data_IF_122487043846
#
_entry.id   IF_122487043846
#
_cell.length_a   1.000
_cell.length_b   1.000
_cell.length_c   1.000
_cell.angle_alpha   90.00
_cell.angle_beta   90.00
_cell.angle_gamma   90.00
#
_symmetry.space_group_name_H-M   'P 1'
#
loop_
_entity.id
_entity.type
_entity.pdbx_description
1 polymer ?
#
# COMPACT_ATOMS: atom_id res chain seq x y z
N UNK A 1 10.80 12.04 -21.70
CA UNK A 1 11.23 12.72 -20.06
C UNK A 1 9.82 13.41 -20.11
N UNK A 2 10.38 14.79 -21.11
CA UNK A 2 9.25 15.71 -20.90
C UNK A 2 7.56 15.47 -20.37
N UNK A 3 6.53 14.50 -21.53
CA UNK A 3 5.61 13.89 -21.15
C UNK A 3 5.38 12.94 -19.83
N UNK A 4 6.37 12.54 -19.25
CA UNK A 4 6.48 11.88 -17.99
C UNK A 4 6.52 12.89 -17.17
N UNK A 5 7.32 14.27 -17.07
CA UNK A 5 6.85 15.07 -15.89
C UNK A 5 5.74 15.77 -16.05
N UNK A 6 4.94 15.97 -16.75
CA UNK A 6 3.43 16.42 -16.71
C UNK A 6 2.52 15.31 -16.42
N UNK A 7 2.78 14.29 -17.08
CA UNK A 7 1.80 12.98 -16.48
C UNK A 7 1.82 13.42 -14.52
N UNK A 8 3.47 13.01 -14.17
CA UNK A 8 3.66 12.92 -13.07
C UNK A 8 2.92 13.65 -12.14
N UNK A 9 2.58 14.93 -12.44
CA UNK A 9 1.59 16.27 -11.87
C UNK A 9 1.01 15.57 -11.67
N UNK A 10 0.37 15.70 -12.81
CA UNK A 10 -1.50 14.95 -12.93
C UNK A 10 -1.69 14.00 -11.74
N UNK A 11 -0.67 12.94 -12.15
CA UNK A 11 -0.83 11.73 -11.10
C UNK A 11 -0.70 11.96 -9.18
N UNK A 12 0.62 12.66 -8.85
CA UNK A 12 0.69 13.37 -7.62
C UNK A 12 -0.30 13.80 -7.36
N UNK A 13 -1.25 15.03 -8.23
CA UNK A 13 -2.24 15.39 -7.27
C UNK A 13 -3.24 14.31 -7.16
N UNK A 14 -3.83 13.88 -8.18
CA UNK A 14 -4.67 13.01 -8.22
C UNK A 14 -4.87 11.58 -6.87
N UNK A 15 -3.24 11.43 -6.81
CA UNK A 15 -2.99 10.65 -5.84
C UNK A 15 -3.60 10.97 -4.35
N UNK A 16 -2.87 13.03 -4.03
CA UNK A 16 -3.41 13.03 -2.65
C UNK A 16 -4.60 13.64 -2.57
N UNK A 17 -5.42 13.79 -3.75
CA UNK A 17 -6.85 14.11 -3.57
C UNK A 17 -7.77 12.60 -3.35
N UNK A 18 -7.16 11.44 -4.31
CA UNK A 18 -7.93 10.49 -3.62
C UNK A 18 -7.39 9.87 -2.51
N UNK A 19 -6.12 10.40 -2.38
CA UNK A 19 -6.17 9.63 -0.53
C UNK A 19 -7.42 10.97 0.36
N UNK A 20 -7.37 12.06 0.57
CA UNK A 20 -7.87 12.85 0.87
C UNK A 20 -9.54 12.04 0.89
N UNK A 21 -9.97 11.97 0.18
CA UNK A 21 -11.20 11.44 -0.71
C UNK A 21 -11.82 10.04 0.22
N UNK A 22 -10.66 9.20 0.32
CA UNK A 22 -10.89 7.70 1.09
C UNK A 22 -11.23 8.50 2.19
N UNK A 23 -10.23 9.05 2.95
CA UNK A 23 -10.18 9.81 4.13
C UNK A 23 -11.62 9.83 4.24
N UNK A 24 -11.62 11.28 4.23
CA UNK A 24 -13.46 12.33 4.36
C UNK A 24 -14.37 11.16 4.16
N UNK A 25 -14.47 10.02 2.86
CA UNK A 25 -15.63 9.24 2.65
C UNK A 25 -15.58 8.15 4.04
N UNK A 26 -14.61 7.69 4.53
CA UNK A 26 -14.74 6.75 5.75
C UNK A 26 -15.10 7.76 6.83
N UNK A 27 -14.54 8.81 6.81
CA UNK A 27 -15.04 9.95 8.07
C UNK A 27 -16.28 10.31 7.87
N UNK A 28 -17.17 10.75 7.29
CA UNK A 28 -18.28 10.97 6.66
C UNK A 28 -19.33 9.86 7.16
N UNK A 29 -18.91 8.49 6.24
CA UNK A 29 -19.49 7.23 6.70
C UNK A 29 -19.54 6.61 8.53
N UNK A 30 -18.42 7.53 8.83
CA UNK A 30 -18.64 7.06 10.61
C UNK A 30 -19.15 7.83 11.45
N UNK A 31 -19.30 9.07 10.68
CA UNK A 31 -19.62 10.46 11.77
C UNK A 31 -21.49 9.96 12.27
N UNK A 32 -22.36 9.33 11.46
CA UNK A 32 -23.64 9.31 11.48
C UNK A 32 -24.18 7.91 12.51
N UNK A 33 -22.88 7.09 13.04
CA UNK A 33 -23.66 5.99 13.79
C UNK A 33 -23.00 5.82 15.20
N UNK A 34 -23.55 5.52 15.84
CA UNK A 34 -23.10 5.45 17.21
C UNK A 34 -22.40 3.60 17.22
N UNK A 35 -20.88 3.55 18.16
CA UNK A 35 -20.32 3.03 18.21
C UNK A 35 -20.40 1.38 19.17
N UNK A 36 -21.81 1.76 20.04
CA UNK A 36 -22.11 0.88 20.68
C UNK A 36 -23.79 0.34 20.77
N UNK A 37 -24.16 0.74 19.95
CA UNK A 37 -25.37 0.44 19.43
C UNK A 37 -25.74 -1.43 19.28
N UNK A 38 -27.04 -1.14 19.29
CA UNK A 38 -26.95 -2.77 18.75
C UNK A 38 -27.51 -3.32 17.39
N UNK A 39 -27.62 -4.26 16.98
CA UNK A 39 -28.05 -3.95 15.34
C UNK A 39 -29.24 -3.77 14.96
N UNK A 40 -30.41 -3.86 15.48
CA UNK A 40 -31.68 -2.93 15.33
C UNK A 40 -31.33 -1.38 15.28
N UNK A 41 -30.69 -1.06 16.43
CA UNK A 41 -30.61 0.80 16.59
C UNK A 41 -29.80 1.11 15.20
N UNK A 42 -28.67 0.36 15.05
CA UNK A 42 -27.65 0.29 13.75
C UNK A 42 -28.46 0.28 12.88
N UNK A 43 -29.43 -0.13 12.59
CA UNK A 43 -29.95 -0.37 11.18
C UNK A 43 -31.13 0.72 10.76
N UNK A 44 -31.60 1.29 11.96
CA UNK A 44 -32.16 2.80 11.95
C UNK A 44 -31.58 4.00 11.22
N UNK A 45 -30.19 3.80 12.25
CA UNK A 45 -29.32 4.97 12.35
C UNK A 45 -28.90 5.42 10.83
N UNK A 46 -28.33 3.50 10.12
CA UNK A 46 -28.33 3.90 8.67
C UNK A 46 -28.79 4.10 7.61
N UNK A 47 -30.37 4.05 7.90
CA UNK A 47 -31.48 4.44 7.13
C UNK A 47 -31.13 5.86 7.30
N UNK A 48 -32.01 6.71 8.73
CA UNK A 48 -31.85 7.89 8.87
C UNK A 48 -30.38 8.65 8.30
N UNK A 49 -29.33 8.08 8.68
CA UNK A 49 -28.07 8.98 7.57
C UNK A 49 -27.84 8.39 6.77
N UNK A 50 -28.74 7.70 5.84
CA UNK A 50 -28.16 6.76 4.26
C UNK A 50 -27.82 7.94 3.29
N UNK A 51 -28.20 9.15 3.34
CA UNK A 51 -27.86 10.69 2.13
C UNK A 51 -25.72 10.81 2.44
N UNK A 52 -26.03 10.89 3.66
CA UNK A 52 -24.55 11.25 4.41
C UNK A 52 -23.49 9.98 4.40
N UNK A 53 -23.95 8.65 4.27
CA UNK A 53 -23.17 7.26 4.03
C UNK A 53 -23.34 7.25 2.74
N UNK A 54 -23.93 7.29 1.60
CA UNK A 54 -23.39 7.53 0.48
C UNK A 54 -23.00 8.07 -0.50
N UNK A 55 -23.20 9.33 -0.02
CA UNK A 55 -21.87 10.63 -0.47
C UNK A 55 -20.86 10.45 0.03
N UNK A 56 -20.50 9.64 1.30
CA UNK A 56 -18.92 9.27 2.01
C UNK A 56 -18.49 7.94 1.16
N UNK A 57 -19.52 7.03 0.91
CA UNK A 57 -19.58 5.60 -0.28
C UNK A 57 -18.85 6.17 -1.54
N UNK A 58 -19.60 6.97 -2.42
CA UNK A 58 -19.01 7.67 -3.16
C UNK A 58 -17.60 8.28 -3.36
N UNK A 59 -17.44 9.28 -2.60
CA UNK A 59 -16.41 9.81 -2.38
C UNK A 59 -15.20 9.11 -1.83
N UNK A 60 -15.19 8.02 -1.16
CA UNK A 60 -14.18 6.75 -0.91
C UNK A 60 -13.84 6.16 -2.10
N UNK A 61 -14.83 6.10 -2.70
CA UNK A 61 -15.01 5.15 -3.90
C UNK A 61 -14.23 5.56 -4.81
N UNK A 62 -14.33 6.65 -5.08
CA UNK A 62 -13.44 7.56 -6.32
C UNK A 62 -12.06 8.12 -5.75
N UNK A 63 -12.19 7.85 -4.67
CA UNK A 63 -10.46 8.24 -4.08
C UNK A 63 -10.06 6.73 -4.24
N UNK A 64 -10.41 5.78 -4.08
CA UNK A 64 -9.96 4.08 -4.72
C UNK A 64 -9.59 4.54 -6.30
N UNK A 65 -10.55 4.72 -6.97
CA UNK A 65 -10.31 5.13 -8.45
C UNK A 65 -8.89 5.89 -9.09
N UNK A 66 -8.95 7.23 -8.36
CA UNK A 66 -7.82 7.62 -8.36
C UNK A 66 -6.32 6.97 -8.15
N UNK A 67 -6.85 6.61 -6.69
CA UNK A 67 -5.14 6.04 -6.42
C UNK A 67 -5.07 4.51 -7.29
N UNK A 68 -5.92 3.67 -8.26
CA UNK A 68 -6.08 3.02 -9.07
C UNK A 68 -5.18 3.57 -9.86
N UNK A 69 -5.67 5.14 -10.54
CA UNK A 69 -4.84 5.36 -11.95
C UNK A 69 -2.98 5.76 -11.32
N UNK A 70 -3.19 6.17 -9.83
CA UNK A 70 -1.47 5.95 -9.70
C UNK A 70 -0.62 4.79 -10.24
N UNK A 71 -1.19 3.26 -9.66
CA UNK A 71 -0.94 2.01 -9.49
C UNK A 71 -0.78 1.86 -10.94
N UNK A 72 -1.80 2.38 -11.68
CA UNK A 72 -1.98 1.89 -13.07
C UNK A 72 -0.25 2.75 -13.93
N UNK A 73 -0.01 3.95 -13.33
CA UNK A 73 0.92 5.01 -13.93
C UNK A 73 2.20 4.14 -13.58
N UNK A 74 2.42 4.02 -12.02
CA UNK A 74 3.50 3.09 -11.76
C UNK A 74 3.74 1.88 -12.82
N UNK A 75 2.50 1.11 -12.85
CA UNK A 75 2.82 -0.20 -13.86
C UNK A 75 3.43 0.26 -14.94
N UNK A 76 2.50 1.37 -15.60
CA UNK A 76 2.82 1.31 -16.88
C UNK A 76 4.65 1.46 -17.09
N UNK A 77 4.76 2.28 -16.47
CA UNK A 77 6.44 2.82 -16.37
C UNK A 77 7.26 1.61 -15.81
N UNK A 78 6.69 0.50 -15.38
CA UNK A 78 7.36 -0.58 -14.87
C UNK A 78 7.67 -1.28 -16.37
N UNK A 79 6.74 -1.43 -17.28
CA UNK A 79 6.63 -2.52 -18.32
C UNK A 79 7.57 -1.70 -19.50
N UNK A 80 7.46 -0.30 -19.74
CA UNK A 80 8.40 0.23 -20.79
C UNK A 80 9.65 -0.25 -20.23
N UNK A 81 10.30 -0.54 -19.12
CA UNK A 81 11.72 -0.82 -18.76
C UNK A 81 12.06 -2.27 -18.34
N UNK A 82 11.03 -3.45 -18.44
CA UNK A 82 10.79 -4.31 -18.35
C UNK A 82 9.40 -5.29 -19.41
N UNK A 83 9.87 -5.77 -20.55
CA UNK A 83 9.18 -6.47 -21.60
C UNK A 83 8.77 -7.65 -20.84
N UNK A 84 9.24 -8.13 -19.86
CA UNK A 84 8.71 -9.60 -19.30
C UNK A 84 7.78 -9.85 -18.81
N UNK A 85 7.46 -7.90 -18.59
CA UNK A 85 6.12 -8.13 -17.34
C UNK A 85 4.82 -8.45 -18.22
N UNK A 86 4.30 -9.12 -17.88
CA UNK A 86 2.85 -9.85 -18.66
C UNK A 86 1.62 -8.51 -18.61
N UNK A 87 1.38 -8.11 -19.86
CA UNK A 87 0.20 -7.00 -20.13
C UNK A 87 -0.56 -7.21 -19.07
N UNK A 88 -1.32 -8.96 -18.67
CA UNK A 88 -2.88 -9.05 -18.03
C UNK A 88 -3.23 -8.52 -16.77
N UNK A 89 -1.69 -7.96 -16.33
CA UNK A 89 -2.12 -7.78 -14.93
C UNK A 89 -2.65 -6.24 -14.83
N UNK A 90 -2.37 -5.76 -15.93
CA UNK A 90 -3.05 -3.76 -16.33
C UNK A 90 -4.54 -4.11 -15.71
N UNK A 91 -5.51 -4.64 -16.35
CA UNK A 91 -6.56 -4.65 -15.80
C UNK A 91 -6.41 -4.25 -14.02
N UNK A 92 -5.84 -5.33 -13.36
CA UNK A 92 -5.91 -5.61 -12.06
C UNK A 92 -5.63 -4.15 -11.21
N UNK A 93 -5.24 -3.15 -11.91
CA UNK A 93 -5.24 -1.87 -11.24
C UNK A 93 -6.22 -1.04 -11.18
N UNK A 94 -7.02 -1.27 -11.99
CA UNK A 94 -8.30 -0.19 -12.37
C UNK A 94 -9.63 -1.23 -11.87
N UNK A 95 -9.28 -2.50 -12.18
CA UNK A 95 -10.54 -3.39 -12.25
C UNK A 95 -10.80 -3.61 -10.39
N UNK A 96 -10.07 -3.52 -9.50
CA UNK A 96 -10.12 -3.50 -8.04
C UNK A 96 -10.55 -2.23 -7.39
N UNK A 97 -10.30 -0.91 -7.84
CA UNK A 97 -10.59 -0.04 -7.42
C UNK A 97 -11.81 0.44 -8.19
N UNK A 98 -12.24 0.08 -8.88
CA UNK A 98 -13.40 0.18 -9.63
C UNK A 98 -14.90 -1.00 -9.04
N UNK A 99 -14.52 -1.99 -8.70
CA UNK A 99 -15.33 -3.36 -7.50
C UNK A 99 -15.36 -2.54 -6.48
N UNK A 100 -14.10 -2.04 -5.98
CA UNK A 100 -14.62 -1.04 -4.66
C UNK A 100 -15.63 -0.31 -4.64
N UNK A 101 -15.92 0.69 -5.13
CA UNK A 101 -16.57 2.18 -5.38
C UNK A 101 -17.75 1.30 -5.70
N UNK A 102 -18.14 0.48 -6.82
CA UNK A 102 -18.92 -0.17 -6.99
C UNK A 102 -20.23 -1.29 -5.84
N UNK A 103 -19.02 -1.57 -5.22
CA UNK A 103 -19.55 -2.55 -4.04
C UNK A 103 -19.58 -1.61 -2.87
N UNK A 104 -19.21 -0.58 -2.72
CA UNK A 104 -19.59 0.42 -1.87
C UNK A 104 -21.34 1.10 -1.70
N UNK A 105 -21.18 1.74 -3.22
CA UNK A 105 -22.73 1.85 -3.28
C UNK A 105 -23.75 0.85 -3.18
N UNK A 106 -23.67 -0.48 -4.13
CA UNK A 106 -24.34 -1.61 -3.92
C UNK A 106 -24.93 -1.91 -2.28
N UNK A 107 -23.66 -1.86 -1.57
CA UNK A 107 -24.15 -1.98 -0.12
C UNK A 107 -24.61 -1.05 0.83
N UNK A 108 -24.76 0.15 0.31
CA UNK A 108 -25.58 1.13 1.10
C UNK A 108 -26.84 0.95 0.79
N UNK A 109 -26.90 0.86 -0.56
CA UNK A 109 -28.59 0.28 -0.90
C UNK A 109 -28.85 -0.86 -0.60
N UNK A 110 -27.97 -1.55 -0.32
CA UNK A 110 -28.62 -3.15 0.35
C UNK A 110 -28.96 -2.99 1.81
N UNK A 111 -28.05 -2.61 3.05
CA UNK A 111 -28.64 -2.05 4.02
C UNK A 111 -29.73 -0.67 4.18
N UNK A 112 -30.13 0.45 3.11
CA UNK A 112 -31.29 0.74 2.90
C UNK A 112 -32.14 0.36 2.76
N UNK A 113 -32.30 -0.80 1.89
CA UNK A 113 -33.42 -1.76 1.74
C UNK A 113 -33.81 -2.61 3.08
N UNK A 114 -33.22 -3.46 3.83
CA UNK A 114 -32.91 -3.87 4.42
C UNK A 114 -33.79 -3.45 5.72
N UNK A 115 -33.27 -1.67 6.40
CA UNK A 115 -33.80 -0.93 6.85
C UNK A 115 -34.85 -0.43 6.68
N UNK A 116 -35.14 -0.47 5.55
CA UNK A 116 -36.85 0.04 5.22
C UNK A 116 -37.85 -1.26 5.53
N UNK A 117 -37.32 -2.22 4.98
CA UNK A 117 -38.05 -3.62 5.51
C UNK A 117 -38.30 -4.20 6.80
N UNK A 118 -37.18 -3.53 7.71
CA UNK A 118 -37.23 -3.71 9.19
C UNK A 118 -38.04 -2.97 9.61
N UNK A 119 -38.24 -1.66 9.16
CA UNK A 119 -38.68 -0.01 10.10
C UNK A 119 -40.43 -0.79 9.84
N UNK A 120 -40.81 -1.23 8.57
CA UNK A 120 -42.26 -2.17 8.50
C UNK A 120 -42.42 -2.90 9.00
N UNK A 121 -41.93 -3.64 9.63
CA UNK A 121 -42.28 -4.34 10.17
C UNK A 121 -42.16 -4.41 11.61
N UNK A 122 -41.84 -2.95 12.07
CA UNK A 122 -42.93 -2.94 13.20
C UNK A 122 -42.28 -3.13 15.00
N UNK A 123 -41.17 -3.82 14.51
CA UNK A 123 -40.74 -4.00 15.98
C UNK A 123 -38.82 -3.60 15.89
N UNK A 124 -39.04 -2.99 16.82
CA UNK A 124 -38.08 -1.76 16.80
C UNK A 124 -37.08 -1.80 17.94
N UNK A 125 -37.43 -2.36 18.72
CA UNK A 125 -36.50 -2.57 19.89
C UNK A 125 -36.25 -4.04 20.68
N UNK A 126 -35.42 -4.21 21.68
CA UNK A 126 -35.16 -5.63 22.36
C UNK A 126 -34.52 -6.91 21.13
N UNK A 127 -34.56 -8.00 22.18
CA UNK A 127 -33.91 -9.49 21.01
C UNK A 127 -34.37 -9.65 20.15
N UNK A 128 -35.66 -9.77 20.02
CA UNK A 128 -37.22 -10.29 18.89
C UNK A 128 -36.08 -8.89 17.67
N UNK A 129 -36.24 -7.62 18.07
CA UNK A 129 -35.85 -6.70 17.06
C UNK A 129 -34.29 -6.65 16.00
N UNK A 130 -33.60 -7.45 17.27
CA UNK A 130 -32.16 -7.34 16.92
C UNK A 130 -32.12 -9.02 16.16
N UNK A 131 -32.46 -10.04 16.17
CA UNK A 131 -32.66 -11.11 15.48
C UNK A 131 -33.47 -10.82 14.24
N UNK A 132 -34.69 -9.85 14.21
CA UNK A 132 -34.79 -9.67 13.02
C UNK A 132 -34.05 -8.78 12.03
N UNK A 133 -33.48 -7.84 12.54
CA UNK A 133 -32.54 -6.80 11.59
C UNK A 133 -31.53 -7.63 11.15
N UNK A 134 -30.55 -8.73 12.17
CA UNK A 134 -29.47 -10.04 11.71
C UNK A 134 -29.98 -10.53 10.31
N UNK A 135 -31.65 -10.80 10.39
CA UNK A 135 -32.31 -11.70 9.24
C UNK A 135 -32.44 -10.78 8.36
N UNK A 136 -32.56 -9.58 8.39
CA UNK A 136 -33.28 -8.91 6.79
C UNK A 136 -31.52 -8.50 6.53
N UNK A 137 -30.56 -8.16 7.15
CA UNK A 137 -29.03 -7.95 7.05
C UNK A 137 -28.46 -9.28 6.08
N UNK A 138 -29.33 -10.16 6.53
CA UNK A 138 -28.72 -12.04 6.04
C UNK A 138 -29.35 -11.98 4.83
N UNK A 139 -30.21 -11.91 4.47
CA UNK A 139 -31.55 -12.07 3.47
C UNK A 139 -31.42 -11.30 2.44
N UNK A 140 -30.64 -9.86 2.04
CA UNK A 140 -30.61 -9.28 1.51
C UNK A 140 -29.67 -9.51 0.50
N UNK A 141 -29.75 -9.60 -0.43
CA UNK A 141 -28.91 -10.18 -1.98
C UNK A 141 -28.43 -8.80 -2.45
N UNK A 142 -28.52 -7.94 -2.34
CA UNK A 142 -28.05 -6.40 -3.19
C UNK A 142 -26.97 -6.11 -2.23
N UNK A 143 -27.21 -6.58 -0.98
CA UNK A 143 -26.13 -6.27 -0.19
C UNK A 143 -24.87 -7.37 -0.02
N UNK A 144 -25.72 -9.22 -0.37
CA UNK A 144 -24.41 -9.52 -0.51
C UNK A 144 -23.67 -9.93 -1.77
N UNK A 145 -24.35 -9.16 -2.72
CA UNK A 145 -24.26 -9.12 -4.17
C UNK A 145 -22.77 -8.01 -3.94
N UNK A 146 -22.83 -7.08 -3.47
CA UNK A 146 -22.43 -5.96 -2.96
C UNK A 146 -20.88 -6.23 -2.13
N UNK A 147 -21.67 -7.14 -1.19
CA UNK A 147 -20.40 -7.58 -0.15
C UNK A 147 -19.25 -8.08 -1.17
N UNK A 148 -19.70 -9.57 -2.12
CA UNK A 148 -18.60 -10.33 -2.72
C UNK A 148 -18.15 -9.42 -3.75
N UNK A 149 -18.29 -8.38 -4.08
CA UNK A 149 -17.92 -7.62 -5.02
C UNK A 149 -16.48 -6.79 -4.79
N UNK A 150 -16.82 -6.19 -3.09
CA UNK A 150 -15.67 -6.15 -2.49
C UNK A 150 -14.76 -6.41 -1.96
N UNK A 151 -15.13 -7.72 -1.53
CA UNK A 151 -14.27 -8.79 -1.07
C UNK A 151 -12.88 -8.93 -2.34
N UNK A 152 -14.13 -9.24 -3.86
CA UNK A 152 -13.19 -9.40 -5.35
C UNK A 152 -12.04 -8.35 -5.50
N UNK A 153 -13.22 -6.88 -5.56
CA UNK A 153 -12.16 -6.03 -5.63
C UNK A 153 -11.16 -5.20 -4.05
N UNK A 154 -11.04 -5.65 -3.30
CA UNK A 154 -10.05 -5.79 -2.49
C UNK A 154 -8.60 -6.76 -2.67
N UNK A 155 -9.51 -7.60 -3.44
CA UNK A 155 -8.48 -8.92 -3.54
C UNK A 155 -7.56 -8.46 -5.04
N UNK A 156 -8.76 -7.52 -6.31
CA UNK A 156 -8.11 -7.27 -7.17
C UNK A 156 -6.86 -6.38 -6.63
N UNK A 157 -7.36 -5.51 -5.88
CA UNK A 157 -6.33 -4.24 -5.78
C UNK A 157 -5.59 -4.41 -4.76
N UNK A 158 -5.27 -5.12 -3.75
CA UNK A 158 -4.09 -5.87 -2.89
C UNK A 158 -2.72 -6.70 -4.08
N UNK A 159 -3.73 -7.16 -4.18
CA UNK A 159 -2.75 -8.14 -5.50
C UNK A 159 -1.92 -7.23 -6.90
N UNK A 160 -2.83 -5.97 -6.83
CA UNK A 160 -2.54 -4.82 -7.86
C UNK A 160 -1.45 -4.25 -7.33
N UNK A 161 -1.20 -4.03 -6.30
CA UNK A 161 -0.36 -3.13 -5.35
C UNK A 161 0.85 -3.92 -5.05
N UNK A 162 0.79 -5.13 -5.00
CA UNK A 162 1.70 -6.42 -4.33
C UNK A 162 2.59 -6.93 -6.03
N UNK A 163 1.92 -7.08 -6.42
CA UNK A 163 2.43 -7.36 -7.89
C UNK A 163 3.15 -6.08 -8.40
N UNK A 164 2.79 -5.05 -8.37
CA UNK A 164 3.43 -3.78 -9.10
C UNK A 164 4.52 -3.19 -8.29
N UNK A 165 4.72 -3.46 -6.94
CA UNK A 165 5.86 -3.26 -5.78
C UNK A 165 6.64 -3.93 -6.29
N UNK A 166 6.47 -5.55 -6.34
CA UNK A 166 7.73 -6.50 -6.72
C UNK A 166 8.30 -6.38 -8.04
N UNK A 167 7.39 -5.61 -9.31
CA UNK A 167 8.16 -5.50 -10.64
C UNK A 167 8.92 -3.98 -10.42
N UNK A 168 8.29 -2.88 -9.65
CA UNK A 168 9.03 -1.70 -9.30
C UNK A 168 10.21 -1.74 -8.83
N UNK A 169 10.17 -2.66 -7.89
CA UNK A 169 11.93 -2.24 -7.08
C UNK A 169 12.70 -3.19 -8.41
N UNK A 170 12.24 -4.24 -9.17
CA UNK A 170 13.62 -5.36 -9.52
C UNK A 170 13.94 -4.40 -10.72
N UNK A 171 12.89 -3.31 -11.40
CA UNK A 171 13.60 -2.16 -12.45
C UNK A 171 14.17 -0.93 -11.93
N UNK A 172 14.27 -1.09 -10.62
CA UNK A 172 14.28 0.35 -9.84
C UNK A 172 13.96 1.22 -9.44
N UNK A 173 12.64 1.27 -10.07
CA UNK A 173 11.55 2.63 -9.92
C UNK A 173 11.23 2.56 -8.05
N UNK A 174 11.55 1.96 -7.63
CA UNK A 174 11.32 1.39 -6.20
C UNK A 174 12.61 1.48 -5.50
N UNK A 175 12.60 1.70 -4.01
CA UNK A 175 14.03 1.02 -3.04
C UNK A 175 13.45 -0.39 -2.47
N UNK A 176 14.49 -1.23 -2.17
CA UNK A 176 13.99 -2.44 -1.51
C UNK A 176 13.16 -2.32 -0.67
N UNK A 177 13.41 -1.71 0.51
CA UNK A 177 12.30 -1.10 1.10
C UNK A 177 11.20 -0.52 0.89
N UNK A 178 10.82 0.28 -0.16
CA UNK A 178 9.35 0.80 -0.27
C UNK A 178 8.80 0.00 -1.14
N UNK A 179 9.35 -1.08 -2.04
CA UNK A 179 9.10 -2.48 -2.75
C UNK A 179 8.48 -3.15 -1.75
N UNK A 180 9.15 -3.77 -0.66
CA UNK A 180 8.87 -4.69 0.63
C UNK A 180 7.91 -4.13 1.32
N UNK A 181 7.69 -3.18 1.44
CA UNK A 181 6.70 -2.02 2.58
C UNK A 181 5.53 -1.99 1.71
N UNK A 182 5.38 -1.97 0.51
CA UNK A 182 4.08 -1.93 -0.30
C UNK A 182 3.23 -3.11 -0.36
N UNK A 183 4.48 -4.24 -0.13
CA UNK A 183 4.07 -5.58 -0.03
C UNK A 183 3.35 -5.93 0.44
N UNK A 184 3.72 -5.59 1.98
CA UNK A 184 3.46 -5.63 3.09
C UNK A 184 2.15 -4.92 3.33
N UNK A 185 1.56 -3.81 2.66
CA UNK A 185 1.17 -2.92 3.27
C UNK A 185 -0.34 -3.21 2.00
N UNK A 186 -0.56 -4.37 0.85
CA UNK A 186 -1.06 -4.59 0.39
C UNK A 186 -1.82 -6.07 1.08
N UNK A 187 -0.88 -6.40 1.50
CA UNK A 187 -1.23 -7.61 2.78
C UNK A 187 -2.23 -7.09 3.73
N UNK A 188 -1.32 -6.13 4.59
CA UNK A 188 -2.51 -5.44 5.54
C UNK A 188 -3.57 -4.98 4.98
N UNK A 189 -3.64 -4.19 3.96
CA UNK A 189 -5.12 -4.09 3.53
C UNK A 189 -5.93 -4.90 2.99
N UNK A 190 -5.49 -5.89 2.50
CA UNK A 190 -6.65 -7.52 2.33
C UNK A 190 -7.07 -8.01 3.93
N UNK A 191 -5.91 -7.38 4.40
CA UNK A 191 -6.48 -8.20 6.34
C UNK A 191 -6.60 -7.27 6.84
N UNK A 192 -7.60 -5.94 6.29
CA UNK A 192 -7.94 -4.37 7.19
C UNK A 192 -9.23 -5.25 8.20
N UNK A 193 -9.89 -6.18 7.94
CA UNK A 193 -10.83 -7.01 8.66
C UNK A 193 -10.50 -7.17 10.43
N UNK A 194 -8.71 -7.91 10.27
CA UNK A 194 -8.01 -8.17 11.20
C UNK A 194 -7.45 -7.31 11.74
N UNK A 195 -6.42 -6.55 10.97
CA UNK A 195 -5.59 -5.80 11.54
C UNK A 195 -6.33 -3.73 11.66
N UNK A 196 -7.64 -4.12 11.46
CA UNK A 196 -8.40 -2.51 11.63
C UNK A 196 -8.22 -1.18 10.61
N UNK A 197 -7.53 -0.06 10.82
CA UNK A 197 -7.28 0.86 10.10
C UNK A 197 -5.78 0.87 9.33
N UNK A 198 -4.99 0.17 10.42
CA UNK A 198 -3.54 0.21 10.08
C UNK A 198 -3.18 -0.41 8.85
N UNK A 199 -4.10 -1.16 8.36
CA UNK A 199 -3.79 -1.49 6.62
C UNK A 199 -4.28 -0.61 5.62
N UNK A 200 -5.47 -0.23 5.80
CA UNK A 200 -6.05 1.14 5.14
C UNK A 200 -4.67 2.09 5.54
N UNK A 201 -4.48 2.87 6.49
CA UNK A 201 -3.36 4.15 6.67
C UNK A 201 -2.21 3.25 5.81
N UNK A 202 -1.65 2.15 5.95
CA UNK A 202 -0.36 1.84 5.45
C UNK A 202 -0.48 1.67 3.79
N UNK A 203 -1.47 1.68 3.35
CA UNK A 203 -1.47 1.68 1.82
C UNK A 203 -1.50 2.58 1.60
N UNK A 204 -2.88 3.77 2.08
CA UNK A 204 -2.29 5.10 1.61
C UNK A 204 -0.79 6.31 1.94
N UNK A 205 -0.03 5.98 2.96
CA UNK A 205 1.19 6.62 3.15
C UNK A 205 2.07 5.87 1.93
N UNK A 206 1.91 4.68 1.52
CA UNK A 206 2.63 3.90 0.41
C UNK A 206 2.34 4.62 -0.83
N UNK A 207 0.71 4.98 -1.18
CA UNK A 207 0.67 5.58 -2.28
C UNK A 207 0.82 6.92 -2.66
N UNK A 208 1.03 7.50 -1.38
CA UNK A 208 1.70 9.07 -1.17
C UNK A 208 2.72 8.74 -1.43
N UNK A 209 4.04 8.13 -1.19
CA UNK A 209 5.02 7.76 -1.57
C UNK A 209 5.53 8.46 -3.29
N UNK A 210 4.69 7.23 -3.78
CA UNK A 210 4.74 6.60 -5.40
C UNK A 210 4.16 7.60 -5.82
N UNK A 211 3.17 8.54 -5.46
CA UNK A 211 2.33 9.69 -6.43
C UNK A 211 3.64 10.88 -6.77
N UNK A 212 5.09 11.20 -5.67
CA UNK A 212 5.71 11.84 -4.90
C UNK A 212 6.85 11.76 -5.80
N UNK A 213 7.14 10.18 -5.51
CA UNK A 213 8.53 9.90 -5.92
C UNK A 213 8.78 10.21 -7.70
N UNK A 214 8.39 10.37 -9.06
CA UNK A 214 8.40 10.77 -10.21
C UNK A 214 8.92 12.12 -10.32
N UNK A 215 8.80 13.03 -9.08
CA UNK A 215 9.60 14.41 -9.41
C UNK A 215 10.81 14.05 -8.19
N UNK A 216 11.40 13.54 -7.52
CA UNK A 216 12.54 13.36 -7.01
C UNK A 216 12.85 14.30 -5.86
N UNK A 217 11.67 14.40 -5.27
CA UNK A 217 11.69 15.33 -3.85
C UNK A 217 11.41 14.65 -2.74
N UNK A 218 11.93 12.76 -2.96
CA UNK A 218 11.41 12.07 -2.00
C UNK A 218 12.81 12.39 -1.05
N UNK A 219 13.11 11.59 0.20
CA UNK A 219 13.97 11.67 1.20
C UNK A 219 15.07 10.62 0.52
N UNK A 220 16.32 10.98 -0.13
CA UNK A 220 17.44 9.91 -0.66
C UNK A 220 17.78 10.07 -2.30
N UNK A 221 16.74 11.36 -2.33
CA UNK A 221 17.29 11.87 -3.94
C UNK A 221 16.66 11.01 -5.21
N UNK A 222 16.76 11.62 -6.80
CA UNK A 222 16.05 10.58 -7.53
C UNK A 222 16.55 9.11 -7.55
N UNK A 223 15.70 8.70 -7.76
CA UNK A 223 15.85 7.34 -8.12
C UNK A 223 16.70 6.89 -9.15
N UNK A 224 17.75 6.02 -9.80
CA UNK A 224 18.94 5.94 -11.15
C UNK A 224 17.59 5.82 -12.02
N UNK A 225 16.61 5.15 -12.04
CA UNK A 225 15.60 4.43 -12.86
C UNK A 225 14.44 5.65 -13.45
N UNK A 226 14.24 6.48 -12.65
CA UNK A 226 13.81 7.63 -13.35
C UNK A 226 14.53 8.51 -13.88
N UNK A 227 15.79 8.83 -13.53
CA UNK A 227 16.21 9.84 -13.98
C UNK A 227 16.75 9.05 -15.58
N UNK A 228 17.24 7.97 -15.37
CA UNK A 228 17.95 7.45 -16.83
C UNK A 228 16.74 6.50 -18.03
N UNK A 229 15.60 6.54 -17.27
CA UNK A 229 14.46 6.30 -18.16
C UNK A 229 14.15 4.51 -18.45
N UNK A 230 15.21 3.64 -17.91
CA UNK A 230 15.41 2.45 -18.49
C UNK A 230 15.97 1.69 -17.11
N UNK A 231 15.55 0.52 -16.92
CA UNK A 231 15.49 -0.19 -15.92
C UNK A 231 17.36 -0.26 -15.62
N UNK A 232 17.20 -0.23 -14.07
CA UNK A 232 18.62 -0.09 -13.42
C UNK A 232 18.36 -0.82 -12.53
N UNK A 233 18.46 -2.26 -12.63
CA UNK A 233 18.30 -3.13 -10.92
C UNK A 233 18.81 -2.72 -10.26
N UNK A 234 18.68 -2.84 -8.76
CA UNK A 234 19.73 -2.94 -7.88
C UNK A 234 20.23 -4.18 -7.46
N UNK A 235 21.76 -3.60 -7.16
CA UNK A 235 23.12 -4.47 -7.09
C UNK A 235 22.50 -5.51 -6.36
N UNK A 236 23.08 -6.75 -6.75
CA UNK A 236 22.83 -8.15 -5.98
C UNK A 236 23.96 -8.10 -4.54
N UNK A 237 23.12 -8.07 -3.90
CA UNK A 237 23.77 -8.38 -2.24
C UNK A 237 25.12 -9.48 -2.56
N UNK A 238 25.01 -10.55 -3.25
CA UNK A 238 25.72 -11.52 -3.22
C UNK A 238 26.78 -11.67 -4.59
N UNK A 239 26.81 -10.40 -5.37
CA UNK A 239 27.73 -9.98 -6.57
C UNK A 239 28.41 -9.97 -5.35
N UNK A 240 30.15 -10.13 -5.50
CA UNK A 240 31.32 -9.67 -5.01
C UNK A 240 31.09 -7.76 -5.48
N UNK A 241 31.45 -6.96 -4.48
CA UNK A 241 31.89 -5.36 -4.63
C UNK A 241 32.51 -5.64 -6.12
N UNK A 242 32.17 -5.12 -7.16
CA UNK A 242 32.81 -4.97 -8.44
C UNK A 242 34.37 -4.60 -7.61
N UNK A 243 35.13 -5.96 -7.99
CA UNK A 243 37.08 -5.10 -7.21
C UNK A 243 37.48 -4.74 -7.65
N UNK A 244 37.48 -2.70 -6.57
CA UNK A 244 38.31 -2.27 -7.20
C UNK A 244 39.61 -2.81 -7.53
N UNK A 245 40.00 -2.85 -8.40
CA UNK A 245 41.33 -2.59 -8.80
C UNK A 245 42.56 -2.17 -8.15
N UNK A 246 42.96 -2.57 -7.09
CA UNK A 246 44.04 -1.27 -6.24
C UNK A 246 44.41 -1.04 -7.26
N UNK A 247 44.30 0.19 -7.52
CA UNK A 247 45.05 1.43 -8.44
C UNK A 247 46.45 1.80 -7.79
N UNK A 248 47.12 0.62 -8.90
CA UNK A 248 48.79 0.82 -8.04
C UNK A 248 48.77 1.97 -6.97
N UNK A 249 48.58 1.79 -6.05
CA UNK A 249 49.37 3.18 -5.09
C UNK A 249 50.69 3.48 -5.59
N UNK A 250 50.70 4.99 -6.37
CA UNK A 250 51.68 5.63 -6.55
C UNK A 250 52.68 5.73 -5.44
N UNK A 251 54.09 5.46 -5.24
CA UNK A 251 54.65 4.99 -3.32
C UNK A 251 54.80 6.70 -3.16
N UNK A 252 54.09 7.91 -3.69
CA UNK A 252 54.53 9.48 -3.43
C UNK A 252 53.47 10.11 -2.78
N UNK A 253 52.33 9.76 -2.53
CA UNK A 253 51.34 10.23 -1.54
C UNK A 253 50.83 9.51 0.12
N UNK A 254 52.04 9.40 0.43
CA UNK A 254 52.15 8.54 1.98
C UNK A 254 53.15 9.86 2.63
N UNK A 255 52.47 10.98 2.55
CA UNK A 255 53.46 12.04 3.48
C UNK A 255 52.18 13.41 4.09
N UNK A 256 51.93 12.45 5.08
CA UNK A 256 50.70 13.18 6.33
C UNK A 256 51.14 13.04 7.59
N UNK A 257 52.39 13.50 8.03
CA UNK A 257 52.51 13.85 9.54
C UNK A 257 51.35 13.17 10.35
N UNK A 258 52.49 12.20 11.34
CA UNK A 258 51.87 11.91 12.37
C UNK A 258 53.10 12.94 13.70
N UNK A 259 51.87 13.16 14.07
CA UNK A 259 52.33 13.65 15.81
C UNK A 259 52.72 13.12 16.90
N UNK A 260 54.04 13.17 16.72
CA UNK A 260 54.36 12.13 17.79
C UNK A 260 54.24 12.64 19.30
N UNK A 261 53.42 11.90 20.11
CA UNK A 261 53.48 11.72 21.52
C UNK A 261 54.82 10.92 22.16
N UNK A 262 55.49 11.60 22.77
CA UNK A 262 56.91 11.18 23.26
C UNK A 262 56.21 9.65 23.90
N UNK A 263 58.10 9.34 24.72
CA UNK A 263 57.60 7.38 25.10
C UNK A 263 57.73 7.43 26.98
N UNK A 264 57.04 6.03 27.13
CA UNK A 264 57.46 5.27 28.19
C UNK A 264 57.19 4.04 28.52
N UNK A 265 57.85 2.92 27.62
CA UNK A 265 58.04 1.85 28.68
C UNK A 265 57.15 0.26 28.23
N UNK A 266 57.76 -0.22 26.99
CA UNK A 266 57.39 -1.56 26.69
C UNK A 266 57.95 -2.38 28.10
N UNK A 267 57.89 -4.02 27.99
CA UNK A 267 57.13 -5.07 26.73
C UNK A 267 56.81 -5.93 27.35
N UNK A 268 56.37 -7.13 26.86
CA UNK A 268 56.06 -8.06 25.49
C UNK A 268 54.95 -8.87 25.40
N UNK A 269 55.40 -9.21 24.60
CA UNK A 269 54.98 -10.69 23.63
C UNK A 269 53.74 -11.56 24.10
N UNK A 270 53.25 -12.19 22.70
CA UNK A 270 51.82 -13.04 22.94
C UNK A 270 51.01 -13.20 21.63
N UNK A 271 51.65 -13.67 20.19
CA UNK A 271 50.76 -13.85 19.57
C UNK A 271 49.93 -15.20 19.38
N UNK A 272 49.04 -15.48 19.00
CA UNK A 272 47.48 -15.92 19.55
C UNK A 272 47.35 -17.89 18.89
N UNK A 273 46.55 -18.32 19.44
CA UNK A 273 46.31 -19.44 18.71
C UNK A 273 44.78 -19.75 18.72
N UNK A 274 44.57 -20.32 16.92
CA UNK A 274 44.13 -20.81 16.56
C UNK A 274 43.05 -21.79 16.83
N UNK A 275 41.50 -21.85 15.96
CA UNK A 275 40.65 -22.45 15.66
C UNK A 275 40.76 -23.95 15.91
N UNK A 276 39.19 -24.44 16.61
CA UNK A 276 39.11 -25.83 16.09
C UNK A 276 37.82 -26.10 15.71
N UNK A 277 37.36 -27.04 14.34
CA UNK A 277 36.01 -27.66 14.21
C UNK A 277 35.95 -28.73 15.17
N UNK A 278 34.40 -28.92 15.73
CA UNK A 278 33.91 -30.14 16.21
C UNK A 278 32.89 -30.41 15.33
N UNK A 279 33.33 -31.38 14.63
CA UNK A 279 31.85 -32.33 13.94
C UNK A 279 31.55 -33.48 14.63
N UNK A 280 30.11 -33.69 14.85
CA UNK A 280 29.53 -34.47 15.73
C UNK A 280 29.44 -35.57 15.12
N UNK A 281 29.21 -37.12 15.18
CA UNK A 281 28.97 -38.36 15.38
C UNK A 281 28.57 -38.73 16.85
N UNK A 282 27.13 -39.31 16.56
CA UNK A 282 26.62 -40.11 15.50
C UNK A 282 25.35 -40.13 15.28
#
# INVERSE_FOLDING_TARGET
MAQETERSLAIAIGTVVGIFAVLAGNVVQASGLTVDADEAEQLLERSDAFGQILAGSIISGLGFVLLGLTLRFLFAAVRRRNSAVAPVYKPLAVVGPALILVSNVLTTFGYDSAASDFAAAGTTSGDEAVELAKQMISDSSVLQVGLFMGLAGVLAFAAGVIYTSLQAMRVGLQTRFWGTLGMAFGVAFLLSMFLGPLGLFGVLVWFLQVGLQPRGKWPGGPLPAWERGVAVPWPDSRSAPPSSEPEPAEPADFEGVATELGPESEPAAGAPPRRRKRKQRD
#
